data_IF_315853541756
#
_entry.id   IF_315853541756
#
_cell.length_a   1.000
_cell.length_b   1.000
_cell.length_c   1.000
_cell.angle_alpha   90.00
_cell.angle_beta   90.00
_cell.angle_gamma   90.00
#
_symmetry.space_group_name_H-M   'P 1'
#
loop_
_entity.id
_entity.type
_entity.pdbx_description
1 polymer ?
#
# COMPACT_ATOMS: atom_id res chain seq x y z
N UNK A 1 5.47 -12.30 29.13
CA UNK A 1 5.82 -13.14 28.10
C UNK A 1 4.13 -13.65 27.50
N UNK A 2 3.33 -13.85 28.08
CA UNK A 2 1.78 -14.02 27.61
C UNK A 2 1.22 -13.64 26.27
N UNK A 3 1.39 -11.85 27.09
CA UNK A 3 0.64 -10.67 25.72
C UNK A 3 2.04 -10.96 24.51
N UNK A 4 3.18 -11.54 24.24
CA UNK A 4 4.11 -11.10 23.34
C UNK A 4 3.50 -12.74 22.79
N UNK A 5 3.17 -13.52 23.64
CA UNK A 5 3.26 -14.96 22.55
C UNK A 5 1.61 -14.81 21.83
N UNK A 6 0.53 -14.16 22.29
CA UNK A 6 -0.88 -14.11 22.27
C UNK A 6 -0.66 -13.08 20.83
N UNK A 7 0.41 -11.65 20.59
CA UNK A 7 0.47 -11.09 19.89
C UNK A 7 1.17 -11.55 18.52
N UNK A 8 2.03 -12.51 18.98
CA UNK A 8 2.68 -13.34 17.72
C UNK A 8 1.79 -14.69 17.13
N UNK A 9 1.22 -15.52 17.98
CA UNK A 9 0.25 -15.92 17.51
C UNK A 9 -1.27 -15.73 16.77
N UNK A 10 -1.20 -14.31 16.82
CA UNK A 10 -2.66 -13.55 16.05
C UNK A 10 -1.66 -12.82 14.73
N UNK A 11 -0.43 -12.41 15.06
CA UNK A 11 0.48 -12.15 14.14
C UNK A 11 0.69 -13.37 12.71
N UNK A 12 0.88 -14.56 13.56
CA UNK A 12 0.81 -15.50 12.37
C UNK A 12 -0.84 -16.38 11.89
N UNK A 13 -1.72 -16.14 13.00
CA UNK A 13 -2.54 -16.30 11.90
C UNK A 13 -3.31 -15.59 10.89
N UNK A 14 -2.94 -14.21 11.19
CA UNK A 14 -3.38 -13.28 9.84
C UNK A 14 -2.70 -13.36 8.65
N UNK A 15 -1.28 -13.68 9.36
CA UNK A 15 -0.54 -14.09 7.78
C UNK A 15 -0.84 -15.00 7.34
N UNK A 16 -0.70 -16.35 7.92
CA UNK A 16 -1.54 -17.27 7.75
C UNK A 16 -2.84 -17.76 6.96
N UNK A 17 -3.42 -17.04 7.63
CA UNK A 17 -4.61 -17.10 6.42
C UNK A 17 -4.35 -16.01 4.96
N UNK A 18 -3.38 -15.39 4.84
CA UNK A 18 -3.20 -14.28 4.07
C UNK A 18 -2.56 -15.44 2.94
N UNK A 19 -2.32 -16.84 3.14
CA UNK A 19 -1.80 -17.68 2.01
C UNK A 19 -2.81 -17.69 0.80
N UNK A 20 -4.03 -17.89 1.53
CA UNK A 20 -5.49 -18.54 1.36
C UNK A 20 -5.88 -17.72 0.19
N UNK A 21 -5.28 -16.60 0.08
CA UNK A 21 -6.23 -15.97 -1.26
C UNK A 21 -5.21 -15.84 -2.80
N UNK A 22 -5.83 -15.35 -3.78
CA UNK A 22 -4.92 -15.67 -4.99
C UNK A 22 -4.45 -15.13 -5.74
N UNK A 23 -3.89 -14.57 -5.00
CA UNK A 23 -2.60 -13.36 -4.93
C UNK A 23 -1.14 -14.30 -6.13
N UNK A 24 -1.05 -14.95 -6.16
CA UNK A 24 0.04 -15.62 -7.63
C UNK A 24 -0.54 -15.46 -8.88
N UNK A 25 -2.03 -15.30 -8.86
CA UNK A 25 -2.96 -15.44 -9.68
C UNK A 25 -2.89 -14.39 -10.98
N UNK A 26 -2.55 -13.47 -9.91
CA UNK A 26 -2.97 -11.35 -10.64
C UNK A 26 -1.69 -11.01 -11.30
N UNK A 27 -0.37 -11.06 -10.89
CA UNK A 27 1.21 -10.61 -11.69
C UNK A 27 1.04 -11.98 -12.84
N UNK A 28 0.91 -12.89 -12.67
CA UNK A 28 0.98 -14.37 -13.67
C UNK A 28 -0.22 -13.48 -15.45
N UNK A 29 -1.02 -13.01 -14.50
CA UNK A 29 -2.07 -12.42 -16.18
C UNK A 29 -1.67 -11.37 -16.78
N UNK A 30 -1.09 -10.27 -15.58
CA UNK A 30 -0.78 -9.25 -16.33
C UNK A 30 0.94 -9.13 -17.60
N UNK A 31 1.37 -9.81 -17.30
CA UNK A 31 2.01 -10.13 -18.41
C UNK A 31 1.98 -11.08 -19.51
N UNK A 32 0.78 -11.85 -19.53
CA UNK A 32 0.22 -12.49 -20.94
C UNK A 32 -0.79 -11.47 -21.86
N UNK A 33 -1.25 -11.05 -21.20
CA UNK A 33 -2.48 -9.91 -21.81
C UNK A 33 -1.55 -8.74 -22.34
N UNK A 34 -0.29 -8.54 -22.34
CA UNK A 34 0.59 -7.38 -23.15
C UNK A 34 0.93 -8.35 -24.41
N UNK A 35 1.17 -9.82 -24.01
CA UNK A 35 1.60 -11.01 -25.18
C UNK A 35 0.66 -10.87 -26.11
N UNK A 36 -0.78 -11.18 -25.54
CA UNK A 36 -1.48 -11.20 -26.94
C UNK A 36 -2.41 -10.24 -27.19
N UNK A 37 -2.38 -9.16 -26.40
CA UNK A 37 -2.73 -7.83 -26.73
C UNK A 37 -2.24 -7.75 -28.45
N UNK A 38 -1.00 -7.63 -28.61
CA UNK A 38 -0.42 -7.71 -29.87
C UNK A 38 -0.66 -8.45 -31.28
N UNK A 39 -1.21 -9.37 -30.89
CA UNK A 39 -2.12 -10.40 -31.99
C UNK A 39 -3.06 -10.17 -32.20
N UNK A 40 -4.17 -9.59 -31.44
CA UNK A 40 -5.41 -8.81 -31.91
C UNK A 40 -5.98 -8.03 -32.51
N UNK A 41 -4.83 -7.01 -32.79
CA UNK A 41 -4.96 -5.73 -33.93
C UNK A 41 -5.37 -6.03 -35.24
N UNK A 42 -5.47 -7.04 -35.76
CA UNK A 42 -5.55 -8.25 -37.13
C UNK A 42 -7.54 -9.03 -37.18
N UNK A 43 -8.39 -8.49 -36.03
CA UNK A 43 -9.54 -9.51 -35.66
C UNK A 43 -10.60 -8.49 -35.08
N UNK A 44 -10.35 -7.13 -35.65
CA UNK A 44 -11.39 -6.30 -35.37
C UNK A 44 -12.39 -6.28 -36.28
N UNK A 45 -13.41 -6.98 -35.81
CA UNK A 45 -15.05 -6.86 -36.16
C UNK A 45 -15.71 -7.29 -35.61
N UNK A 46 -15.84 -8.33 -35.12
CA UNK A 46 -16.81 -8.98 -34.21
C UNK A 46 -17.09 -10.03 -32.89
N UNK A 47 -16.59 -9.32 -32.13
CA UNK A 47 -16.36 -9.44 -30.88
C UNK A 47 -16.67 -8.19 -30.22
N UNK A 48 -17.86 -7.25 -30.27
CA UNK A 48 -18.16 -6.10 -29.97
C UNK A 48 -19.61 -6.36 -28.60
N UNK A 49 -19.72 -7.53 -28.34
CA UNK A 49 -20.77 -7.99 -27.83
C UNK A 49 -20.68 -8.91 -26.82
N UNK A 50 -19.69 -9.87 -26.21
CA UNK A 50 -19.35 -10.88 -25.02
C UNK A 50 -18.80 -10.61 -24.24
N UNK A 51 -17.73 -9.25 -24.25
CA UNK A 51 -16.80 -8.86 -23.32
C UNK A 51 -17.72 -7.68 -22.72
N UNK A 52 -18.91 -7.43 -22.63
CA UNK A 52 -19.88 -6.90 -21.62
C UNK A 52 -20.28 -7.21 -20.53
N UNK A 53 -20.38 -8.67 -20.65
CA UNK A 53 -21.42 -9.58 -19.78
C UNK A 53 -20.37 -10.90 -19.13
N UNK A 54 -19.15 -10.48 -18.93
CA UNK A 54 -17.82 -10.51 -17.69
C UNK A 54 -17.75 -9.50 -17.13
N UNK A 55 -18.53 -9.38 -16.32
CA UNK A 55 -18.63 -8.30 -14.84
C UNK A 55 -16.74 -8.43 -14.66
N UNK A 56 -16.67 -7.02 -14.55
CA UNK A 56 -15.37 -6.43 -13.73
C UNK A 56 -16.12 -6.39 -12.32
N UNK A 57 -15.88 -7.28 -11.57
CA UNK A 57 -16.28 -7.51 -10.45
C UNK A 57 -14.89 -6.97 -10.28
N UNK A 58 -14.89 -5.58 -9.98
CA UNK A 58 -13.28 -5.04 -9.45
C UNK A 58 -13.44 -5.08 -7.60
N UNK A 59 -12.58 -6.30 -7.59
CA UNK A 59 -13.12 -6.60 -6.29
C UNK A 59 -12.26 -5.81 -5.18
N UNK A 60 -13.50 -5.29 -4.30
CA UNK A 60 -13.40 -4.31 -3.84
C UNK A 60 -12.61 -4.43 -2.62
N UNK A 61 -11.15 -3.35 -3.00
CA UNK A 61 -9.76 -3.48 -2.82
C UNK A 61 -10.10 -3.17 -1.01
N UNK A 62 -10.17 -4.42 0.52
CA UNK A 62 -10.60 -4.17 1.36
C UNK A 62 -9.17 -3.72 1.91
N UNK A 63 -8.77 -2.61 2.69
CA UNK A 63 -7.59 -2.25 3.37
C UNK A 63 -8.22 -2.45 4.82
N UNK A 64 -9.01 -3.17 5.67
CA UNK A 64 -9.00 -3.62 6.97
C UNK A 64 -8.07 -3.85 7.54
N UNK A 65 -7.18 -5.57 6.67
CA UNK A 65 -6.01 -5.98 7.18
C UNK A 65 -4.81 -4.57 7.63
N UNK A 66 -4.80 -3.32 6.92
CA UNK A 66 -3.30 -2.76 7.51
C UNK A 66 -4.03 -1.99 8.65
N UNK A 67 -5.65 -1.83 8.87
CA UNK A 67 -5.96 -0.87 10.27
C UNK A 67 -5.69 -2.12 11.49
N UNK A 68 -5.68 -3.58 11.25
CA UNK A 68 -5.56 -4.16 12.10
C UNK A 68 -4.46 -4.14 12.51
N UNK A 69 -3.20 -4.72 11.36
CA UNK A 69 -1.49 -4.45 11.58
C UNK A 69 -1.53 -2.80 12.36
N UNK A 70 -2.07 -1.53 11.95
CA UNK A 70 -1.41 -0.14 11.92
C UNK A 70 -1.95 -0.46 13.53
N UNK A 71 -3.02 -0.81 14.18
CA UNK A 71 -3.87 -0.97 15.50
C UNK A 71 -2.71 -1.62 16.29
N UNK A 72 -2.47 -3.38 15.65
CA UNK A 72 -1.70 -3.91 16.80
C UNK A 72 -0.22 -3.17 16.74
N UNK A 73 0.58 -2.27 15.84
CA UNK A 73 1.85 -2.15 15.77
C UNK A 73 1.49 -0.90 16.95
N UNK A 74 1.07 -0.10 16.91
CA UNK A 74 0.43 1.20 17.87
C UNK A 74 0.36 0.38 19.04
N UNK A 75 0.10 -0.55 19.69
CA UNK A 75 -0.35 -1.32 20.78
C UNK A 75 0.91 -2.08 21.31
N UNK A 76 1.60 -2.68 19.97
CA UNK A 76 3.00 -3.18 20.89
C UNK A 76 3.67 -1.89 20.92
N UNK A 77 4.22 -0.97 20.08
CA UNK A 77 4.84 0.32 20.43
C UNK A 77 4.64 1.16 21.87
N UNK A 78 3.88 1.01 22.31
CA UNK A 78 2.70 1.50 23.59
C UNK A 78 3.30 0.44 24.92
N UNK A 79 3.06 -0.74 24.29
CA UNK A 79 3.53 -2.16 25.79
C UNK A 79 4.65 -2.23 25.59
N UNK A 80 5.39 -2.04 25.06
CA UNK A 80 6.83 -2.37 24.92
C UNK A 80 7.61 -1.54 26.49
N UNK A 81 8.31 -2.62 27.17
CA UNK A 81 8.78 -2.21 28.64
C UNK A 81 10.21 -1.91 28.27
N UNK A 82 10.55 -0.91 27.89
CA UNK A 82 11.65 -0.68 27.17
C UNK A 82 12.54 0.56 27.77
N UNK A 83 12.97 0.33 28.77
CA UNK A 83 13.93 1.30 30.37
C UNK A 83 14.15 2.50 29.78
N UNK A 84 15.12 2.23 28.16
CA UNK A 84 16.37 3.57 27.48
C UNK A 84 15.14 4.35 26.80
N UNK A 85 14.01 3.54 26.24
CA UNK A 85 13.53 4.87 25.58
C UNK A 85 12.35 4.84 25.85
N UNK A 86 12.83 6.64 26.48
CA UNK A 86 11.70 7.07 26.95
C UNK A 86 10.12 7.63 26.27
N UNK A 87 9.07 7.40 26.86
CA UNK A 87 7.69 7.66 26.66
C UNK A 87 7.44 8.61 25.31
N UNK A 88 8.10 9.69 25.50
CA UNK A 88 8.26 10.67 24.37
C UNK A 88 8.92 10.22 22.91
N UNK A 89 9.99 9.64 23.12
CA UNK A 89 10.56 9.32 21.78
C UNK A 89 9.65 8.24 21.00
N UNK A 90 8.45 7.59 21.86
CA UNK A 90 7.49 6.22 21.32
C UNK A 90 5.91 7.12 20.76
N UNK A 91 5.81 8.61 21.06
CA UNK A 91 4.79 8.56 20.89
C UNK A 91 4.47 9.43 19.31
N UNK A 92 5.60 9.84 18.99
CA UNK A 92 5.34 9.95 17.17
C UNK A 92 5.47 8.65 16.26
N UNK A 93 5.77 7.45 16.62
CA UNK A 93 5.14 6.43 15.79
C UNK A 93 3.82 6.02 16.08
N UNK A 94 3.43 6.08 17.81
CA UNK A 94 2.67 5.29 17.74
C UNK A 94 0.98 6.22 16.96
N UNK A 95 1.26 7.38 16.95
CA UNK A 95 0.40 8.61 16.38
C UNK A 95 0.32 8.45 14.85
N UNK A 96 1.67 8.18 14.58
CA UNK A 96 1.71 7.38 13.16
C UNK A 96 0.85 6.31 12.58
N UNK A 97 1.35 5.06 13.01
CA UNK A 97 0.19 4.06 13.40
C UNK A 97 -1.17 4.66 13.55
N UNK A 98 -1.41 5.02 14.16
CA UNK A 98 -3.06 5.80 14.24
C UNK A 98 -3.20 6.38 12.96
N UNK A 99 -2.68 7.32 12.67
CA UNK A 99 -2.86 8.08 11.25
C UNK A 99 -3.06 7.08 10.21
N UNK A 100 -1.90 6.08 9.90
CA UNK A 100 -2.10 4.91 9.16
C UNK A 100 -3.61 4.57 9.04
N UNK A 101 -4.25 3.69 10.19
CA UNK A 101 -5.21 2.97 10.65
C UNK A 101 -6.51 3.93 10.00
N UNK A 102 -6.65 5.73 10.24
CA UNK A 102 -7.48 6.32 10.06
C UNK A 102 -7.66 6.47 8.40
N UNK A 103 -6.49 6.48 8.03
CA UNK A 103 -6.39 6.89 6.29
C UNK A 103 -6.89 5.48 6.07
N UNK A 104 -6.57 4.41 6.03
CA UNK A 104 -6.98 2.94 5.24
C UNK A 104 -8.54 3.12 6.03
N UNK A 105 -9.13 3.50 6.83
CA UNK A 105 -10.42 3.51 7.40
C UNK A 105 -11.62 4.23 5.85
N UNK A 106 -10.76 5.35 5.91
CA UNK A 106 -10.79 6.61 4.87
C UNK A 106 -11.39 6.51 3.48
N UNK A 107 -10.21 5.21 3.52
CA UNK A 107 -9.93 4.87 1.84
C UNK A 107 -11.04 3.84 1.28
N UNK A 108 -11.36 3.07 2.15
CA UNK A 108 -13.08 2.58 2.37
C UNK A 108 -14.22 3.27 1.84
N UNK A 109 -14.10 4.34 2.25
CA UNK A 109 -15.20 5.07 1.62
C UNK A 109 -15.33 6.07 0.52
N UNK A 110 -14.34 6.09 -0.35
CA UNK A 110 -14.22 5.96 -1.58
C UNK A 110 -13.49 7.35 -1.99
N UNK A 111 -12.78 7.47 -1.76
CA UNK A 111 -11.69 8.88 -2.30
C UNK A 111 -10.47 8.20 -2.64
N UNK A 112 -10.57 8.38 -4.16
CA UNK A 112 -9.13 7.94 -4.65
C UNK A 112 -7.83 8.43 -4.62
N UNK A 113 -7.74 9.41 -4.03
CA UNK A 113 -6.26 10.72 -3.31
C UNK A 113 -6.05 9.72 -2.02
N UNK A 114 -6.90 9.58 -1.06
CA UNK A 114 -6.35 8.56 0.06
C UNK A 114 -5.26 7.41 -0.43
N UNK A 115 -5.51 6.40 -1.38
CA UNK A 115 -5.16 5.23 -2.07
C UNK A 115 -3.58 5.75 -2.23
N UNK A 116 -3.82 7.35 -2.75
CA UNK A 116 -2.28 7.65 -2.93
C UNK A 116 -1.55 7.78 -1.66
N UNK A 117 -2.01 8.64 -0.98
CA UNK A 117 -1.61 8.92 0.60
C UNK A 117 -1.63 7.48 1.37
N UNK A 118 -2.35 6.92 1.24
CA UNK A 118 -1.68 5.66 2.01
C UNK A 118 -0.93 5.00 1.36
N UNK A 119 -0.58 4.61 0.32
CA UNK A 119 0.56 4.20 -0.31
C UNK A 119 1.24 4.50 -0.25
N UNK A 120 1.83 6.35 0.02
CA UNK A 120 2.85 7.00 0.41
C UNK A 120 3.20 6.77 1.96
N UNK A 121 2.54 6.74 2.99
CA UNK A 121 2.31 6.58 4.16
C UNK A 121 2.65 4.99 4.34
N UNK A 122 2.53 3.93 3.55
CA UNK A 122 2.88 3.13 3.82
C UNK A 122 4.44 2.76 3.49
N UNK A 123 4.48 3.07 2.52
CA UNK A 123 5.81 2.86 1.80
C UNK A 123 7.22 3.59 2.21
N UNK A 124 6.77 4.62 2.74
CA UNK A 124 7.95 5.20 4.16
C UNK A 124 7.89 4.80 5.48
N UNK A 125 6.94 3.89 5.94
CA UNK A 125 7.28 3.36 6.82
C UNK A 125 7.52 2.02 6.88
N UNK A 126 7.39 1.29 4.88
CA UNK A 126 8.23 0.44 4.87
C UNK A 126 9.61 0.17 4.88
N UNK A 127 10.33 1.40 4.29
CA UNK A 127 11.31 1.22 4.02
C UNK A 127 12.13 1.84 5.81
N UNK A 128 11.55 2.38 6.25
CA UNK A 128 12.18 2.79 7.86
C UNK A 128 12.45 1.55 8.51
N UNK A 129 11.53 0.84 8.40
CA UNK A 129 11.28 -0.58 9.26
C UNK A 129 12.14 -1.52 9.03
N UNK A 130 12.34 -1.80 7.64
CA UNK A 130 13.20 -2.68 6.82
C UNK A 130 14.95 -2.33 6.66
N UNK A 131 15.07 -1.31 6.58
CA UNK A 131 16.39 -0.45 6.39
C UNK A 131 17.12 0.13 7.60
N UNK A 132 15.92 0.79 8.61
CA UNK A 132 16.52 1.37 9.68
C UNK A 132 16.51 0.78 10.94
N UNK A 133 14.96 0.37 11.28
CA UNK A 133 14.72 -0.08 12.43
C UNK A 133 15.18 -1.79 12.69
N UNK A 134 14.61 -2.56 11.80
CA UNK A 134 14.97 -3.89 11.63
C UNK A 134 16.72 -4.11 12.05
N UNK A 135 17.74 -3.84 10.36
CA UNK A 135 18.71 -4.00 10.99
C UNK A 135 19.52 -3.23 12.58
N UNK A 136 19.12 -1.78 13.19
CA UNK A 136 19.42 -1.46 14.15
C UNK A 136 18.50 -2.15 15.31
N UNK A 137 17.71 -2.67 15.56
CA UNK A 137 17.43 -3.74 16.60
C UNK A 137 18.29 -4.59 16.40
N UNK A 138 18.49 -5.66 15.35
CA UNK A 138 19.49 -6.89 15.04
C UNK A 138 20.92 -6.48 15.48
N UNK A 139 21.43 -5.79 15.40
CA UNK A 139 22.93 -4.88 16.30
C UNK A 139 22.93 -4.68 17.34
N UNK A 140 21.90 -4.19 18.40
CA UNK A 140 21.78 -3.75 19.04
C UNK A 140 20.76 -4.78 20.17
N UNK A 141 20.63 -6.38 19.55
CA UNK A 141 20.55 -7.52 20.05
C UNK A 141 21.49 -8.08 21.07
N UNK A 142 21.63 -7.20 22.20
CA UNK A 142 23.04 -7.70 23.14
C UNK A 142 22.44 -8.65 24.58
N UNK A 143 22.79 -9.32 24.89
CA UNK A 143 22.59 -10.67 25.29
C UNK A 143 22.96 -10.22 27.23
N UNK A 144 23.68 -9.45 27.10
CA UNK A 144 23.99 -8.66 28.45
C UNK A 144 24.03 -7.55 28.85
N UNK A 145 22.99 -7.82 30.48
CA UNK A 145 23.18 -6.58 30.79
C UNK A 145 24.00 -5.81 31.79
N UNK A 146 24.91 -4.81 31.61
CA UNK A 146 25.85 -4.36 32.70
C UNK A 146 25.49 -3.43 33.55
N UNK A 147 25.97 -3.61 34.61
CA UNK A 147 26.06 -2.34 35.11
C UNK A 147 27.02 -2.44 35.74
N UNK A 148 27.30 -0.75 36.68
CA UNK A 148 28.34 -0.14 37.28
C UNK A 148 29.44 -0.07 35.55
N UNK A 149 30.34 0.56 35.73
CA UNK A 149 31.25 1.14 34.76
C UNK A 149 31.29 2.26 33.87
N UNK A 150 30.54 3.44 34.42
CA UNK A 150 30.05 4.53 33.38
C UNK A 150 31.48 5.28 33.61
N UNK A 151 31.94 6.29 32.84
CA UNK A 151 32.72 7.40 32.73
C UNK A 151 33.47 8.31 34.54
N UNK A 152 32.29 8.16 35.04
CA UNK A 152 31.91 8.84 36.16
C UNK A 152 32.09 7.88 37.42
N UNK A 153 31.70 6.76 37.45
CA UNK A 153 31.40 5.27 38.29
C UNK A 153 32.91 4.78 38.65
N UNK A 154 33.09 4.57 39.58
CA UNK A 154 34.17 3.93 40.39
C UNK A 154 33.73 2.06 40.51
N UNK A 155 32.56 1.87 40.35
CA UNK A 155 32.18 0.43 40.70
C UNK A 155 32.89 -0.04 39.17
N UNK A 156 33.01 -1.55 39.74
CA UNK A 156 33.50 -2.70 38.57
C UNK A 156 32.27 -2.50 37.67
N UNK A 157 32.80 -2.97 36.32
CA UNK A 157 31.75 -3.29 35.39
C UNK A 157 31.51 -4.88 35.48
N UNK A 158 30.50 -5.23 35.80
CA UNK A 158 29.13 -6.14 36.02
C UNK A 158 28.49 -6.52 35.31
N UNK A 159 28.70 -7.78 34.12
CA UNK A 159 27.86 -7.95 33.20
C UNK A 159 27.19 -9.11 33.46
N UNK A 160 25.93 -9.22 33.55
CA UNK A 160 24.89 -10.21 33.47
C UNK A 160 24.05 -11.13 32.39
N UNK A 161 24.69 -12.61 32.11
CA UNK A 161 24.02 -12.79 30.99
C UNK A 161 22.10 -12.44 30.89
N UNK A 162 21.89 -11.71 30.05
CA UNK A 162 20.10 -11.11 29.89
C UNK A 162 19.65 -11.58 28.62
N UNK A 163 18.96 -13.25 28.39
CA UNK A 163 18.48 -13.67 27.39
C UNK A 163 17.25 -13.17 26.70
N UNK A 164 16.34 -12.30 28.00
CA UNK A 164 14.96 -12.30 27.68
C UNK A 164 15.09 -10.85 26.56
N UNK A 165 16.50 -10.12 27.16
CA UNK A 165 16.51 -8.35 26.30
C UNK A 165 17.07 -8.89 25.28
N UNK A 166 17.93 -9.96 25.03
CA UNK A 166 18.58 -10.49 23.55
C UNK A 166 17.68 -10.70 22.57
N UNK A 167 16.41 -11.63 22.89
CA UNK A 167 15.55 -12.15 22.46
C UNK A 167 14.59 -11.50 22.08
N UNK A 168 14.18 -10.42 23.14
CA UNK A 168 13.43 -9.24 22.73
C UNK A 168 13.46 -8.24 21.90
N UNK A 169 14.55 -7.67 22.08
CA UNK A 169 15.26 -7.46 20.62
C UNK A 169 15.45 -7.62 19.55
N UNK A 170 15.60 -8.92 19.13
CA UNK A 170 15.46 -10.30 18.12
C UNK A 170 14.17 -10.20 17.44
N UNK A 171 13.46 -10.41 18.47
CA UNK A 171 11.59 -10.52 18.17
C UNK A 171 11.45 -9.28 17.47
N UNK A 172 11.75 -8.05 17.94
CA UNK A 172 11.44 -6.45 17.95
C UNK A 172 12.24 -6.55 16.35
N UNK A 173 13.11 -7.08 15.98
CA UNK A 173 13.73 -7.20 14.30
C UNK A 173 12.52 -7.06 13.44
N UNK A 174 12.51 -9.00 13.82
CA UNK A 174 11.70 -9.73 13.15
C UNK A 174 10.40 -9.16 13.10
N UNK A 175 9.21 -8.86 13.69
CA UNK A 175 8.75 -7.72 13.73
C UNK A 175 8.32 -6.64 12.65
N UNK A 176 9.57 -5.38 13.16
CA UNK A 176 9.79 -4.85 12.07
C UNK A 176 10.33 -4.71 10.52
N UNK A 177 10.61 -5.85 10.39
CA UNK A 177 10.63 -6.47 9.27
C UNK A 177 9.37 -7.12 8.45
N UNK A 178 8.88 -7.98 9.76
CA UNK A 178 7.31 -8.28 8.54
C UNK A 178 6.62 -7.30 8.66
N UNK A 179 6.31 -6.63 9.63
CA UNK A 179 5.40 -5.39 9.22
C UNK A 179 5.82 -4.34 8.36
N UNK A 180 7.22 -4.12 7.89
CA UNK A 180 7.76 -3.43 6.83
C UNK A 180 7.41 -3.79 5.05
N UNK A 181 7.39 -5.42 5.28
CA UNK A 181 7.17 -6.19 4.04
C UNK A 181 5.65 -6.18 3.96
N UNK A 182 4.67 -6.10 4.75
CA UNK A 182 3.52 -6.23 4.92
C UNK A 182 2.87 -4.68 4.11
N UNK A 183 3.60 -3.86 4.85
CA UNK A 183 3.32 -1.97 4.12
C UNK A 183 3.61 -2.39 3.13
N UNK A 184 4.67 -2.31 2.75
CA UNK A 184 5.55 -2.48 1.68
C UNK A 184 4.54 -3.07 0.40
N UNK A 185 3.68 -4.54 0.44
CA UNK A 185 2.80 -5.16 -0.22
C UNK A 185 1.61 -4.13 -0.63
N UNK A 186 1.11 -3.31 0.91
CA UNK A 186 -0.20 -2.65 0.76
C UNK A 186 0.20 -1.49 0.26
N UNK A 187 1.45 -0.76 -0.18
CA UNK A 187 1.97 0.62 -1.01
C UNK A 187 1.77 0.22 -2.13
N UNK A 188 2.27 -0.86 -2.81
CA UNK A 188 1.59 -1.26 -4.07
C UNK A 188 0.35 -1.48 -4.41
N UNK A 189 -0.27 -2.35 -3.64
CA UNK A 189 -1.81 -2.29 -3.49
C UNK A 189 -2.58 -0.69 -3.66
N UNK A 190 -2.51 -0.35 -3.02
CA UNK A 190 -2.93 0.62 -2.82
C UNK A 190 -2.23 1.81 -3.67
N UNK A 191 -1.15 1.75 -4.86
CA UNK A 191 -1.12 2.80 -5.68
C UNK A 191 -1.43 2.34 -7.05
N UNK A 192 -1.82 1.07 -7.29
CA UNK A 192 -2.40 0.03 -7.94
C UNK A 192 -4.14 0.29 -8.42
N UNK A 193 -4.37 0.78 -6.67
CA UNK A 193 -5.91 0.81 -7.09
C UNK A 193 -6.46 2.18 -7.30
N UNK A 194 -5.36 3.52 -6.62
CA UNK A 194 -5.32 4.83 -7.51
C UNK A 194 -4.91 4.68 -8.85
N UNK A 195 -4.04 4.35 -8.88
CA UNK A 195 -3.72 4.48 -10.61
C UNK A 195 -5.31 3.85 -11.46
N UNK A 196 -5.88 2.63 -11.13
CA UNK A 196 -7.08 2.48 -11.79
C UNK A 196 -8.33 3.34 -11.75
N UNK A 197 -8.07 3.86 -10.58
CA UNK A 197 -9.00 4.54 -10.20
C UNK A 197 -8.86 6.21 -11.25
N UNK A 198 -7.36 6.68 -11.36
CA UNK A 198 -7.05 7.46 -12.66
C UNK A 198 -7.57 7.58 -13.91
N UNK A 199 -7.54 6.35 -13.86
CA UNK A 199 -7.41 5.91 -15.69
C UNK A 199 -8.90 5.36 -15.63
N UNK A 200 -9.66 5.37 -15.32
CA UNK A 200 -10.88 5.20 -14.81
C UNK A 200 -11.51 6.73 -15.69
N UNK A 201 -11.09 7.53 -14.85
CA UNK A 201 -11.87 8.95 -14.85
C UNK A 201 -11.33 9.81 -16.26
N UNK A 202 -9.85 9.06 -16.76
CA UNK A 202 -9.41 9.27 -18.03
C UNK A 202 -10.14 9.02 -19.12
N UNK A 203 -10.56 7.93 -19.15
CA UNK A 203 -11.67 7.15 -20.73
C UNK A 203 -12.95 7.66 -20.13
N UNK A 204 -13.32 7.84 -19.11
CA UNK A 204 -15.07 8.30 -18.98
C UNK A 204 -15.03 9.91 -19.47
N UNK A 205 -13.59 10.61 -19.63
CA UNK A 205 -13.63 11.56 -20.16
C UNK A 205 -13.32 11.87 -21.55
N UNK A 206 -12.59 10.70 -22.29
CA UNK A 206 -12.74 10.85 -23.35
C UNK A 206 -13.74 9.99 -23.94
N UNK A 207 -14.51 9.68 -23.47
CA UNK A 207 -15.73 9.15 -23.60
C UNK A 207 -16.67 10.07 -23.85
N UNK A 208 -16.97 10.69 -22.86
CA UNK A 208 -17.57 11.90 -23.16
C UNK A 208 -17.92 13.09 -23.93
N UNK A 209 -16.35 13.46 -24.61
CA UNK A 209 -15.63 13.74 -25.62
C UNK A 209 -16.32 12.95 -27.04
N UNK A 210 -16.00 11.90 -26.98
CA UNK A 210 -16.51 10.99 -28.62
C UNK A 210 -17.78 11.14 -28.50
N UNK A 211 -18.58 11.68 -27.57
CA UNK A 211 -20.54 11.43 -27.86
C UNK A 211 -20.51 12.33 -28.50
N UNK A 212 -19.88 13.86 -27.32
CA UNK A 212 -20.24 15.04 -27.90
C UNK A 212 -19.92 15.37 -29.56
N UNK A 213 -19.02 14.96 -29.77
CA UNK A 213 -18.49 15.29 -31.13
C UNK A 213 -18.86 14.57 -32.38
N UNK A 214 -19.43 13.65 -31.92
CA UNK A 214 -20.50 12.69 -32.59
C UNK A 214 -21.74 13.42 -32.62
N UNK A 215 -21.97 13.97 -31.82
CA UNK A 215 -23.26 14.84 -32.06
C UNK A 215 -23.28 16.35 -32.41
N UNK A 216 -22.08 16.69 -32.70
CA UNK A 216 -22.00 18.11 -33.38
C UNK A 216 -21.78 17.94 -35.06
N UNK A 217 -21.06 16.71 -34.94
CA UNK A 217 -20.68 16.06 -36.29
C UNK A 217 -22.38 15.97 -36.94
N UNK A 218 -23.15 14.85 -36.15
CA UNK A 218 -24.73 14.96 -36.69
C UNK A 218 -25.22 16.22 -36.65
N UNK A 219 -25.08 17.58 -36.06
CA UNK A 219 -25.98 18.93 -36.41
C UNK A 219 -25.44 19.32 -37.56
N UNK A 220 -23.93 19.46 -37.87
CA UNK A 220 -23.21 20.32 -38.63
C UNK A 220 -23.49 19.99 -40.14
N UNK A 221 -23.79 18.68 -40.24
CA UNK A 221 -24.09 17.80 -41.92
C UNK A 221 -25.42 17.95 -42.01
N UNK A 222 -26.54 18.59 -41.11
CA UNK A 222 -27.63 19.10 -41.56
C UNK A 222 -27.95 20.89 -41.95
N UNK A 223 -27.46 21.38 -41.05
CA UNK A 223 -26.80 23.05 -41.50
C UNK A 223 -26.26 23.20 -42.70
N UNK A 224 -25.47 22.47 -42.81
CA UNK A 224 -24.48 23.17 -43.85
C UNK A 224 -23.74 21.88 -44.78
N UNK A 225 -23.91 21.91 -46.13
CA UNK A 225 -23.38 21.23 -47.17
C UNK A 225 -22.05 21.67 -47.46
N UNK A 226 -21.29 20.25 -47.65
CA UNK A 226 -19.63 20.37 -47.35
C UNK A 226 -19.20 21.47 -48.14
N UNK A 227 -18.23 22.07 -47.59
CA UNK A 227 -17.06 23.05 -48.17
C UNK A 227 -15.94 22.08 -47.70
N UNK A 228 -15.17 21.68 -48.93
CA UNK A 228 -14.11 20.64 -49.04
C UNK A 228 -12.56 21.26 -47.85
N UNK A 229 -12.09 20.98 -47.24
CA UNK A 229 -10.68 21.09 -47.25
C UNK A 229 -10.48 21.97 -45.66
N UNK A 230 -11.20 21.21 -44.59
CA UNK A 230 -10.46 21.36 -43.09
C UNK A 230 -10.66 20.49 -42.41
N UNK A 231 -8.96 19.66 -42.21
CA UNK A 231 -8.50 18.95 -41.35
C UNK A 231 -9.53 18.92 -39.70
N UNK A 232 -9.64 18.08 -39.25
CA UNK A 232 -10.24 17.90 -37.92
C UNK A 232 -9.81 17.78 -36.74
N UNK A 233 -8.38 17.63 -36.97
CA UNK A 233 -7.61 16.61 -35.99
C UNK A 233 -6.99 17.47 -34.54
N UNK A 234 -7.44 18.59 -34.82
CA UNK A 234 -6.70 19.89 -33.91
C UNK A 234 -7.72 20.13 -32.43
N UNK A 235 -9.00 19.91 -32.92
CA UNK A 235 -9.65 20.82 -31.85
C UNK A 235 -10.46 20.01 -30.35
N UNK A 236 -9.74 19.03 -30.03
CA UNK A 236 -9.88 18.19 -28.78
C UNK A 236 -9.34 18.87 -27.49
N UNK A 237 -7.67 19.68 -28.29
CA UNK A 237 -6.48 20.06 -27.43
C UNK A 237 -7.12 21.22 -26.31
N UNK A 238 -7.74 21.83 -26.69
CA UNK A 238 -8.34 23.11 -25.78
C UNK A 238 -9.78 23.59 -25.23
N UNK A 239 -10.06 23.17 -24.04
CA UNK A 239 -10.43 23.81 -23.08
C UNK A 239 -9.71 22.93 -21.80
N UNK A 240 -8.72 23.79 -20.97
CA UNK A 240 -8.30 24.38 -20.07
C UNK A 240 -9.01 23.54 -18.85
N UNK A 241 -8.34 23.88 -17.76
CA UNK A 241 -8.24 23.99 -15.93
C UNK A 241 -9.02 23.71 -15.03
#
# INVERSE_FOLDING_TARGET
MRILLVNMMLFLSICGDASSTPWSATLSTQHHDRALQRRTDASIINISSVDLIHGHQSKEVSFLPVVYVAIINAVVNSLRPEPSISWQARVPRVLWEVCIACVAIHVSTSNPPLCLVLSLMTISTAFIDIFVWAPMFAFLANFETCSGGGIFSRQPRVCTSDYMKGIGRLFVSVQSMATGVFYLVTAVVSWSAFADSRDSKVRSRSMKCMHNTRFYRSCFYVLFPPLSHVHPHRLCFVVDF
#
